data_IF_404317533740
#
_entry.id   IF_404317533740
#
_cell.length_a   1.000
_cell.length_b   1.000
_cell.length_c   1.000
_cell.angle_alpha   90.00
_cell.angle_beta   90.00
_cell.angle_gamma   90.00
#
_symmetry.space_group_name_H-M   'P 1'
#
loop_
_entity.id
_entity.type
_entity.pdbx_description
1 polymer ?
#
# COMPACT_ATOMS: atom_id res chain seq x y z
N UNK A 1 0.19 -6.98 16.41
CA UNK A 1 -0.51 -8.17 16.44
C UNK A 1 -1.29 -8.01 14.94
N UNK A 2 -1.19 -9.53 13.92
CA UNK A 2 -2.01 -9.12 13.07
C UNK A 2 -2.78 -10.22 12.81
N UNK A 3 -4.07 -10.43 12.56
CA UNK A 3 -4.68 -11.20 11.94
C UNK A 3 -3.80 -12.34 11.37
N UNK A 4 -4.10 -13.64 11.04
CA UNK A 4 -3.55 -14.45 9.92
C UNK A 4 -4.21 -14.28 8.71
N UNK A 5 -5.10 -14.01 9.33
CA UNK A 5 -6.13 -14.01 7.17
C UNK A 5 -5.56 -12.37 6.16
N UNK A 6 -4.75 -11.11 7.76
CA UNK A 6 -4.32 -10.33 7.04
C UNK A 6 -2.89 -10.51 6.37
N UNK A 7 -1.96 -11.08 7.48
CA UNK A 7 -1.02 -11.77 7.04
C UNK A 7 -1.38 -12.48 5.11
N UNK A 8 -1.79 -13.49 5.39
CA UNK A 8 -1.38 -14.13 4.36
C UNK A 8 -2.05 -13.63 3.16
N UNK A 9 -3.05 -12.48 3.22
CA UNK A 9 -3.60 -11.50 2.10
C UNK A 9 -2.48 -10.56 1.58
N UNK A 10 -1.72 -10.33 2.40
CA UNK A 10 -0.63 -9.36 2.18
C UNK A 10 0.48 -9.92 1.23
N UNK A 11 0.98 -11.71 1.83
CA UNK A 11 1.54 -12.56 1.14
C UNK A 11 1.12 -13.09 -0.25
N UNK A 12 -0.04 -12.96 -0.47
CA UNK A 12 -0.71 -13.54 -1.27
C UNK A 12 -0.59 -12.58 -2.14
N UNK A 13 -1.05 -11.53 -1.67
CA UNK A 13 -0.89 -9.84 -3.20
C UNK A 13 0.98 -9.97 -3.25
N UNK A 14 1.61 -9.76 -2.89
CA UNK A 14 3.12 -9.68 -3.13
C UNK A 14 3.40 -10.93 -3.80
N UNK A 15 2.97 -11.89 -3.89
CA UNK A 15 3.44 -13.58 -4.88
C UNK A 15 2.55 -13.03 -5.69
N UNK A 16 0.95 -12.55 -5.97
CA UNK A 16 0.41 -12.88 -7.26
C UNK A 16 1.24 -11.33 -7.86
N UNK A 17 1.94 -10.28 -7.88
CA UNK A 17 2.54 -9.62 -8.02
C UNK A 17 3.85 -8.84 -8.31
N UNK A 18 4.34 -10.01 -8.05
CA UNK A 18 6.16 -10.43 -8.11
C UNK A 18 6.99 -9.82 -9.45
N UNK A 19 5.76 -10.18 -10.58
CA UNK A 19 5.89 -10.13 -12.04
C UNK A 19 5.52 -8.99 -12.35
N UNK A 20 4.47 -8.15 -11.61
CA UNK A 20 3.88 -7.23 -12.23
C UNK A 20 4.22 -5.69 -11.64
N UNK A 21 3.91 -4.29 -11.87
CA UNK A 21 4.36 -2.82 -11.45
C UNK A 21 3.36 -3.49 -9.95
N UNK A 22 4.38 -2.31 -9.42
CA UNK A 22 3.62 -1.84 -8.01
C UNK A 22 3.90 -0.16 -7.96
N UNK A 23 3.00 0.29 -7.20
CA UNK A 23 2.63 1.61 -7.09
C UNK A 23 2.54 2.53 -5.86
N UNK A 24 2.55 3.57 -5.40
CA UNK A 24 2.51 4.58 -3.89
C UNK A 24 2.14 5.33 -4.29
N UNK A 25 0.53 6.14 -3.21
CA UNK A 25 0.31 7.13 -3.16
C UNK A 25 -0.03 7.48 -1.87
N UNK A 26 -0.01 8.53 -1.54
CA UNK A 26 0.00 9.32 -0.49
C UNK A 26 0.54 11.42 -0.54
N UNK A 27 0.53 11.56 0.53
CA UNK A 27 -0.17 12.94 0.41
C UNK A 27 0.98 13.62 1.90
N UNK A 28 1.52 14.64 1.65
CA UNK A 28 2.36 15.04 2.94
C UNK A 28 3.41 14.05 3.04
N UNK A 29 3.28 14.24 4.45
CA UNK A 29 4.22 13.15 5.62
C UNK A 29 3.54 11.86 4.86
N UNK A 30 2.20 11.43 4.48
CA UNK A 30 2.25 9.98 3.89
C UNK A 30 3.22 9.48 2.44
N UNK A 31 3.03 10.70 1.66
CA UNK A 31 4.17 10.32 0.53
C UNK A 31 5.67 10.08 0.91
N UNK A 32 6.17 11.14 2.11
CA UNK A 32 7.35 10.36 2.76
C UNK A 32 7.27 8.70 3.16
N UNK A 33 5.79 7.94 3.52
CA UNK A 33 5.96 6.58 3.80
C UNK A 33 5.73 6.15 2.57
N UNK A 34 5.29 6.23 1.77
CA UNK A 34 5.08 5.80 0.29
C UNK A 34 6.50 5.57 -0.47
N UNK A 35 7.23 6.64 -0.33
CA UNK A 35 8.90 6.32 -0.50
C UNK A 35 9.17 5.36 -0.12
N UNK A 36 9.21 5.05 1.03
CA UNK A 36 9.96 4.41 2.42
C UNK A 36 9.45 3.51 1.84
N UNK A 37 8.00 2.90 1.68
CA UNK A 37 7.57 1.50 0.94
C UNK A 37 7.61 1.49 -0.30
N UNK A 38 8.00 2.17 -1.31
CA UNK A 38 8.33 2.04 -2.44
C UNK A 38 10.52 1.70 -2.34
N UNK A 39 10.99 2.36 -1.82
CA UNK A 39 12.36 2.11 -1.75
C UNK A 39 12.93 0.73 -1.04
N UNK A 40 11.66 -0.21 0.19
CA UNK A 40 12.27 -1.38 0.57
C UNK A 40 11.74 -2.24 -0.29
N UNK A 41 10.51 -1.88 -0.80
CA UNK A 41 10.27 -2.98 -2.34
C UNK A 41 11.17 -3.09 -3.34
N UNK A 42 11.34 -2.64 -3.21
CA UNK A 42 12.26 -2.32 -4.76
C UNK A 42 13.93 -2.94 -4.12
N UNK A 43 14.29 -2.64 -2.90
CA UNK A 43 15.71 -3.39 -2.41
C UNK A 43 15.00 -5.04 -2.28
N UNK A 44 13.72 -5.01 -2.28
CA UNK A 44 13.62 -6.30 -2.71
C UNK A 44 13.08 -7.27 -3.63
N UNK A 45 13.49 -6.44 -4.21
CA UNK A 45 13.09 -7.00 -5.82
C UNK A 45 11.70 -6.75 -6.61
N UNK A 46 11.07 -6.27 -6.02
CA UNK A 46 10.08 -5.59 -6.85
C UNK A 46 9.84 -4.44 -7.60
N UNK A 47 9.19 -4.53 -8.85
CA UNK A 47 9.36 -3.09 -9.74
C UNK A 47 8.18 -2.16 -9.02
N UNK A 48 8.86 -1.02 -8.11
CA UNK A 48 7.99 -0.24 -7.86
C UNK A 48 8.18 1.60 -8.41
N UNK A 49 6.71 1.88 -8.78
CA UNK A 49 6.68 3.52 -8.67
C UNK A 49 6.15 4.28 -7.67
N UNK A 50 6.97 5.38 -7.35
CA UNK A 50 6.34 6.10 -5.86
C UNK A 50 5.72 7.64 -6.46
N UNK A 51 4.96 7.43 -5.53
CA UNK A 51 3.95 8.51 -5.85
C UNK A 51 3.13 8.89 -6.63
N UNK A 52 2.90 7.91 -7.43
CA UNK A 52 2.16 8.16 -9.03
C UNK A 52 0.59 8.46 -8.58
N UNK A 53 1.00 9.42 -9.66
CA UNK A 53 -0.46 10.05 -9.89
C UNK A 53 -1.81 9.62 -10.61
N UNK A 54 -2.96 9.90 -10.82
CA UNK A 54 -3.75 9.71 -12.00
C UNK A 54 -3.70 10.01 -13.06
N UNK A 55 -2.54 11.31 -13.31
CA UNK A 55 -2.37 11.63 -15.14
C UNK A 55 -0.91 10.85 -15.41
N UNK A 56 -0.54 10.09 -14.75
CA UNK A 56 0.57 9.40 -14.79
C UNK A 56 -0.19 8.00 -15.35
N UNK A 57 -1.23 8.54 -16.54
CA UNK A 57 -2.13 7.75 -17.23
C UNK A 57 -1.48 6.45 -17.56
N UNK A 58 0.21 6.49 -18.39
CA UNK A 58 0.80 5.67 -19.12
C UNK A 58 1.18 4.61 -18.04
N UNK A 59 1.56 4.57 -16.63
CA UNK A 59 1.76 3.71 -15.97
C UNK A 59 1.17 2.94 -15.12
N UNK A 60 -0.28 3.76 -15.24
CA UNK A 60 -1.35 2.73 -14.61
C UNK A 60 -1.99 1.41 -15.80
N UNK A 61 -2.03 2.03 -16.84
CA UNK A 61 -2.56 1.45 -18.40
C UNK A 61 -1.48 1.39 -19.47
N UNK A 62 -0.97 -0.12 -19.32
CA UNK A 62 0.47 -0.22 -20.04
C UNK A 62 -0.51 -1.15 -21.19
N UNK A 63 -0.24 -0.19 -22.44
CA UNK A 63 -0.74 -1.28 -23.90
C UNK A 63 -0.24 -2.36 -24.18
N UNK A 64 0.87 -3.00 -23.35
CA UNK A 64 1.27 -3.99 -23.67
C UNK A 64 0.64 -5.48 -22.70
N UNK A 65 -0.24 -4.19 -21.57
CA UNK A 65 -0.44 -5.18 -20.62
C UNK A 65 -2.17 -5.60 -20.89
N UNK A 66 -2.51 -4.91 -21.73
CA UNK A 66 -4.09 -4.96 -22.22
C UNK A 66 -4.64 -6.29 -22.87
N UNK A 67 -3.70 -7.16 -23.77
CA UNK A 67 -4.23 -8.28 -23.98
C UNK A 67 -3.77 -9.63 -23.67
N UNK A 68 -3.16 -9.52 -22.22
CA UNK A 68 -2.83 -10.75 -21.60
C UNK A 68 -3.72 -10.99 -20.64
N UNK A 69 -4.91 -11.73 -20.75
CA UNK A 69 -5.54 -12.53 -19.44
C UNK A 69 -5.43 -12.71 -18.21
N UNK A 70 -3.69 -13.05 -18.62
CA UNK A 70 -2.93 -13.76 -17.35
C UNK A 70 -2.19 -13.33 -16.60
N UNK A 71 -1.95 -11.73 -16.93
CA UNK A 71 -1.14 -11.05 -16.67
C UNK A 71 -1.13 -10.72 -15.55
N UNK A 72 -0.22 -11.06 -14.72
CA UNK A 72 -0.10 -10.28 -12.82
C UNK A 72 -0.87 -9.20 -12.61
N UNK A 73 -1.82 -9.09 -11.44
CA UNK A 73 -2.40 -7.87 -11.05
C UNK A 73 -1.58 -6.68 -10.55
N UNK A 74 -1.48 -5.62 -10.49
CA UNK A 74 -0.10 -4.46 -10.05
C UNK A 74 -1.13 -4.26 -8.56
N UNK A 75 -0.15 -3.73 -8.04
CA UNK A 75 -0.50 -3.61 -6.47
C UNK A 75 -0.76 -1.83 -6.66
N UNK A 76 -1.21 -0.96 -5.79
CA UNK A 76 -1.21 -0.18 -5.64
C UNK A 76 -0.99 0.19 -3.96
N UNK A 77 0.13 0.68 -3.56
CA UNK A 77 0.03 0.96 -1.53
C UNK A 77 -0.22 2.13 -1.69
N UNK A 78 -1.49 2.53 -1.12
CA UNK A 78 -1.89 4.03 -0.86
C UNK A 78 -1.72 4.39 0.72
N UNK A 79 -1.61 5.20 1.35
CA UNK A 79 -0.98 5.73 2.73
C UNK A 79 -2.24 6.94 3.11
N UNK A 80 -2.78 7.06 4.04
CA UNK A 80 -3.79 8.00 4.08
C UNK A 80 -4.21 8.16 5.53
N UNK A 81 -4.18 8.63 6.50
CA UNK A 81 -4.34 8.85 8.19
C UNK A 81 -5.92 8.35 8.14
N UNK A 82 -6.52 9.37 7.37
CA UNK A 82 -8.22 9.67 7.83
C UNK A 82 -8.85 8.81 6.89
N UNK A 83 -7.90 8.57 5.61
CA UNK A 83 -8.74 7.76 4.85
C UNK A 83 -9.86 8.53 3.78
N UNK A 84 -9.67 9.57 3.59
CA UNK A 84 -10.23 10.53 3.19
C UNK A 84 -9.69 11.85 2.04
N UNK A 85 -8.30 11.43 1.67
CA UNK A 85 -7.67 12.20 0.74
C UNK A 85 -7.82 12.35 -0.21
N UNK A 86 -8.40 13.17 -0.75
CA UNK A 86 -9.23 13.55 -2.05
C UNK A 86 -8.36 13.04 -3.38
N UNK A 87 -6.97 13.73 -2.95
CA UNK A 87 -5.86 13.17 -4.65
C UNK A 87 -5.46 11.80 -3.82
N UNK A 88 -4.67 10.86 -2.80
CA UNK A 88 -5.01 9.70 -2.99
C UNK A 88 -6.31 8.67 -2.94
N UNK A 89 -7.51 9.54 -3.13
CA UNK A 89 -8.92 8.48 -3.28
C UNK A 89 -9.04 8.56 -5.02
N UNK A 90 -8.55 9.60 -5.44
CA UNK A 90 -8.56 9.71 -7.08
C UNK A 90 -7.78 8.91 -7.81
N UNK A 91 -6.64 8.80 -7.28
CA UNK A 91 -5.42 7.89 -7.36
C UNK A 91 -6.01 6.25 -7.44
N UNK A 92 -6.34 5.71 -6.25
CA UNK A 92 -6.95 4.46 -6.07
C UNK A 92 -7.87 3.65 -6.83
N UNK A 93 -9.01 4.98 -7.19
CA UNK A 93 -10.15 5.09 -8.14
C UNK A 93 -9.27 4.81 -9.82
N UNK A 94 -8.84 5.40 -10.04
CA UNK A 94 -8.01 4.91 -11.35
C UNK A 94 -7.49 3.75 -11.44
N UNK A 95 -6.34 3.58 -10.37
CA UNK A 95 -6.06 2.28 -10.08
C UNK A 95 -6.84 1.05 -10.51
N UNK A 96 -7.88 1.22 -9.52
CA UNK A 96 -8.94 -0.21 -9.54
C UNK A 96 -9.83 -0.07 -10.99
N UNK A 97 -9.96 0.93 -11.51
CA UNK A 97 -10.60 1.02 -12.78
C UNK A 97 -9.64 0.23 -13.61
N UNK A 98 -8.61 -0.07 -13.76
CA UNK A 98 -7.25 -0.63 -13.88
C UNK A 98 -7.32 -1.60 -14.04
N UNK A 99 -7.74 -2.40 -13.26
CA UNK A 99 -7.80 -3.78 -12.45
C UNK A 99 -6.79 -4.15 -11.42
N UNK A 100 -5.81 -2.68 -10.57
CA UNK A 100 -4.98 -2.53 -9.98
C UNK A 100 -5.68 -3.41 -8.64
N UNK A 101 -5.01 -3.96 -7.79
CA UNK A 101 -5.42 -4.30 -6.40
C UNK A 101 -4.77 -3.33 -5.44
N UNK A 102 -5.41 -2.99 -4.06
CA UNK A 102 -5.18 -1.68 -3.39
C UNK A 102 -4.93 -2.57 -1.86
N UNK A 103 -4.14 -1.87 -1.60
CA UNK A 103 -3.28 -2.16 -0.43
C UNK A 103 -3.19 -1.36 0.51
N UNK A 104 -3.76 -0.75 1.35
CA UNK A 104 -4.14 0.90 1.67
C UNK A 104 -3.55 0.49 3.68
N UNK A 105 -2.91 1.64 4.20
CA UNK A 105 -2.63 1.81 5.50
C UNK A 105 -3.17 3.29 6.00
N UNK A 106 -3.95 2.71 6.91
CA UNK A 106 -4.95 4.04 7.13
C UNK A 106 -4.80 3.56 8.97
N UNK A 107 -5.53 4.83 9.85
CA UNK A 107 -5.92 5.05 10.62
C UNK A 107 -7.43 4.53 11.00
N UNK A 108 -8.19 4.66 9.62
CA UNK A 108 -9.68 4.77 10.07
C UNK A 108 -10.39 3.42 9.16
N UNK A 109 -10.83 2.28 10.05
CA UNK A 109 -11.35 1.21 8.87
C UNK A 109 -12.71 1.66 8.22
N UNK A 110 -13.28 2.63 8.09
CA UNK A 110 -14.63 3.00 8.12
C UNK A 110 -14.43 3.82 7.11
N UNK A 111 -13.82 4.43 6.23
CA UNK A 111 -13.00 5.46 5.75
C UNK A 111 -13.42 5.02 4.06
N UNK A 112 -13.68 6.19 3.09
CA UNK A 112 -13.88 6.19 1.65
C UNK A 112 -12.60 5.03 1.58
N UNK A 113 -11.42 5.22 1.64
CA UNK A 113 -10.43 4.96 1.05
C UNK A 113 -10.32 3.40 1.74
N UNK A 114 -10.19 3.12 3.00
CA UNK A 114 -10.97 1.38 3.34
C UNK A 114 -11.86 0.64 2.33
N UNK A 115 -13.04 1.72 1.91
CA UNK A 115 -14.24 0.57 1.20
C UNK A 115 -13.69 0.55 -0.52
N UNK A 116 -12.30 1.31 -0.60
CA UNK A 116 -12.06 0.83 -2.29
C UNK A 116 -10.82 0.52 -2.18
N UNK A 117 -10.67 -0.69 -0.84
CA UNK A 117 -9.24 -1.52 -0.87
C UNK A 117 -9.48 -2.74 -1.02
N UNK A 118 -8.51 -3.97 -1.05
CA UNK A 118 -8.38 -4.89 -1.25
C UNK A 118 -7.97 -5.37 -0.26
N UNK A 119 -6.99 -5.06 0.72
CA UNK A 119 -6.58 -5.30 2.05
C UNK A 119 -6.58 -3.86 2.75
N UNK A 120 -7.16 -3.65 3.95
CA UNK A 120 -6.84 -2.77 4.68
C UNK A 120 -6.13 -2.94 6.11
N UNK A 121 -5.14 -2.17 6.18
CA UNK A 121 -4.35 -2.56 7.25
C UNK A 121 -4.72 -1.10 8.27
N UNK A 122 -5.34 -1.49 9.34
CA UNK A 122 -5.30 -0.34 9.92
C UNK A 122 -4.18 -0.11 10.85
N UNK A 123 -4.32 0.89 11.44
CA UNK A 123 -2.33 1.55 11.84
C UNK A 123 -3.45 2.26 13.38
N UNK A 124 -3.26 1.65 14.45
CA UNK A 124 -3.33 2.44 15.04
C UNK A 124 -2.60 3.81 15.76
N UNK A 125 -3.13 4.73 15.56
CA UNK A 125 -2.06 5.93 16.40
C UNK A 125 -2.69 6.09 17.39
N UNK A 126 -2.24 5.49 18.70
CA UNK A 126 -2.53 5.57 19.98
C UNK A 126 -1.51 6.21 20.67
N UNK A 127 -2.39 7.31 21.22
CA UNK A 127 -1.95 8.56 21.25
C UNK A 127 -1.20 8.39 22.74
N UNK A 128 0.09 8.77 22.65
CA UNK A 128 0.96 8.84 23.65
C UNK A 128 1.53 9.92 23.38
N UNK A 129 0.58 11.50 23.31
CA UNK A 129 1.29 12.64 23.27
C UNK A 129 1.54 13.19 24.50
N UNK A 130 3.03 13.58 24.31
CA UNK A 130 3.36 14.30 25.75
C UNK A 130 2.92 15.77 25.27
N UNK A 131 2.26 16.54 25.72
CA UNK A 131 1.55 17.92 25.60
C UNK A 131 1.09 18.45 24.49
N UNK A 132 -0.18 17.23 24.31
CA UNK A 132 -1.49 17.80 23.74
C UNK A 132 -1.25 17.61 22.06
N UNK A 133 -0.28 18.31 21.82
CA UNK A 133 -0.13 18.59 19.98
C UNK A 133 1.29 17.63 19.38
N UNK A 134 1.93 17.10 19.69
CA UNK A 134 3.17 16.47 19.10
C UNK A 134 3.60 15.26 19.65
N UNK A 135 4.14 14.07 18.99
CA UNK A 135 4.21 14.30 17.74
C UNK A 135 2.64 12.94 17.10
N UNK A 136 3.02 12.88 16.05
CA UNK A 136 1.92 11.77 15.30
C UNK A 136 2.47 10.48 15.22
N UNK A 137 2.02 9.67 15.82
CA UNK A 137 2.86 8.24 15.66
C UNK A 137 2.18 7.39 14.73
N UNK A 138 1.29 8.17 13.84
CA UNK A 138 0.85 7.24 12.88
C UNK A 138 1.68 6.79 11.48
N UNK A 139 2.42 7.73 11.15
CA UNK A 139 3.36 7.71 10.41
C UNK A 139 4.56 6.36 10.54
N UNK A 140 5.24 6.84 11.58
CA UNK A 140 6.25 5.87 12.23
C UNK A 140 5.41 4.31 12.41
N UNK A 141 3.92 4.13 13.02
CA UNK A 141 3.58 2.89 12.94
C UNK A 141 3.23 2.19 11.40
N UNK A 142 2.86 2.88 10.24
CA UNK A 142 2.86 2.78 9.30
C UNK A 142 4.06 1.83 8.90
N UNK A 143 5.14 2.42 8.98
CA UNK A 143 6.58 1.51 8.65
C UNK A 143 6.85 0.42 9.50
N UNK A 144 6.63 0.64 10.94
CA UNK A 144 6.44 -0.75 11.62
C UNK A 144 5.47 -1.78 10.75
N UNK A 145 4.48 -1.43 10.81
CA UNK A 145 3.36 -2.07 10.25
C UNK A 145 4.15 -2.94 9.06
N UNK A 146 4.48 -2.11 8.34
CA UNK A 146 4.97 -2.59 7.03
C UNK A 146 6.45 -3.47 7.27
N UNK A 147 7.02 -3.18 7.31
CA UNK A 147 8.75 -4.06 8.28
C UNK A 147 7.98 -5.51 8.39
N UNK A 148 6.89 -5.38 9.66
CA UNK A 148 6.77 -6.77 10.18
C UNK A 148 5.70 -7.36 8.97
N UNK A 149 5.23 -7.27 8.09
CA UNK A 149 4.48 -7.58 6.79
C UNK A 149 5.46 -8.05 6.22
N UNK A 150 6.71 -7.21 5.81
CA UNK A 150 7.72 -7.99 4.91
C UNK A 150 7.98 -9.14 5.44
N UNK A 151 8.80 -9.01 6.89
CA UNK A 151 9.09 -9.86 7.63
C UNK A 151 8.65 -11.34 7.46
N UNK A 152 7.25 -11.39 7.37
CA UNK A 152 6.57 -12.12 7.51
C UNK A 152 6.56 -13.07 6.51
N UNK A 153 6.46 -12.31 4.79
CA UNK A 153 6.29 -12.52 3.71
C UNK A 153 8.07 -13.70 3.24
N UNK A 154 8.79 -12.66 3.67
CA UNK A 154 10.23 -13.64 3.73
C UNK A 154 10.89 -14.80 4.61
N UNK A 155 10.21 -14.67 5.82
CA UNK A 155 10.33 -15.89 6.83
C UNK A 155 9.58 -16.96 6.38
N UNK A 156 8.21 -16.97 5.77
CA UNK A 156 7.74 -18.16 5.10
C UNK A 156 8.32 -19.25 4.35
N UNK A 157 9.17 -18.62 2.90
CA UNK A 157 9.88 -19.01 2.30
C UNK A 157 11.20 -19.74 2.81
N UNK A 158 11.92 -19.32 3.88
CA UNK A 158 12.89 -20.20 4.74
C UNK A 158 11.85 -21.00 5.89
N UNK A 159 11.19 -21.59 6.21
CA UNK A 159 10.30 -22.68 6.75
C UNK A 159 10.06 -24.02 5.61
N UNK A 160 10.32 -23.60 4.50
CA UNK A 160 10.07 -24.79 3.46
C UNK A 160 11.25 -25.83 2.86
#
# INVERSE_FOLDING_TARGET
NYSDELVNGFCALLDASCQAKMFTTGEGFSSIVGEYIAQRLSICGFMVYNNVHFYDHMLFCSAHDLTDEEAAPSVMFAVSQSGETEPVLNDVRHARQNGHKIVTFTKRADSALARLSDLVIVVDGSKQTLAGSLPNPFFGHVVLAFEELVAYYFERDTKN
#
